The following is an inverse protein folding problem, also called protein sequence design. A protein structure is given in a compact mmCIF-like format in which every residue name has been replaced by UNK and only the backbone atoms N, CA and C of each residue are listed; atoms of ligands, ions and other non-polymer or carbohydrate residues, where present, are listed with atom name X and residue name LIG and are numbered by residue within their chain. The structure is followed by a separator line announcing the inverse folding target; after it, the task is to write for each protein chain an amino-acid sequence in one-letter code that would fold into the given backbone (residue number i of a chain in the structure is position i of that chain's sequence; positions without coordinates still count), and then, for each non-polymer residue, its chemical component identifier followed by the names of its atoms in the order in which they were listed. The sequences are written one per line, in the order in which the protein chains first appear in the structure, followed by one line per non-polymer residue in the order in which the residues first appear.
data_IF_741456317544
#
_entry.id   IF_741456317544
#
_cell.length_a   1.000
_cell.length_b   1.000
_cell.length_c   1.000
_cell.angle_alpha   90.00
_cell.angle_beta   90.00
_cell.angle_gamma   90.00
#
_symmetry.space_group_name_H-M   'P 1'
#
loop_
_entity.id
_entity.type
_entity.pdbx_description
1 polymer ?
#
# COMPACT_ATOMS: atom_id res chain seq x y z
N UNK A 1 -8.29 28.20 -1.75
CA UNK A 1 -6.66 27.32 -2.40
C UNK A 1 -5.99 27.34 -1.42
N UNK A 2 -6.39 26.14 -0.32
CA UNK A 2 -4.70 26.40 0.47
C UNK A 2 -4.18 25.84 -0.74
N UNK A 3 -2.57 26.71 -0.27
CA UNK A 3 -1.26 26.35 -1.22
C UNK A 3 -1.03 25.49 -1.31
N UNK A 4 -0.89 24.02 -1.41
CA UNK A 4 -0.13 23.14 -0.94
C UNK A 4 1.36 22.98 -1.38
N UNK A 5 2.41 24.14 -0.30
CA UNK A 5 3.69 24.27 -0.97
C UNK A 5 4.88 23.11 -0.50
N UNK A 6 3.84 21.95 -0.18
CA UNK A 6 5.02 20.77 -0.05
C UNK A 6 3.83 19.30 -0.48
N UNK A 7 4.49 18.66 -1.44
CA UNK A 7 3.77 16.95 -1.30
C UNK A 7 4.72 16.34 -0.37
N UNK A 8 5.19 16.53 0.59
CA UNK A 8 5.68 15.78 1.52
C UNK A 8 4.73 14.90 2.05
N UNK A 9 3.69 14.89 2.42
CA UNK A 9 2.48 13.80 2.71
C UNK A 9 2.84 12.59 1.85
N UNK A 10 2.88 12.81 0.68
CA UNK A 10 2.91 11.79 -0.31
C UNK A 10 4.40 11.03 -0.53
N UNK A 11 5.26 11.30 0.26
CA UNK A 11 6.24 11.87 0.44
C UNK A 11 6.74 9.92 0.73
N UNK A 12 7.20 8.82 0.27
CA UNK A 12 7.47 7.68 0.77
C UNK A 12 8.54 7.68 1.53
N UNK A 13 8.71 7.00 3.08
CA UNK A 13 10.20 7.37 3.74
C UNK A 13 10.81 5.71 3.59
N UNK A 14 9.44 5.10 3.87
CA UNK A 14 10.43 3.37 3.80
C UNK A 14 8.93 2.73 3.15
N UNK A 15 9.40 1.48 2.50
CA UNK A 15 8.14 0.28 2.64
C UNK A 15 8.55 -1.24 3.17
N UNK A 16 8.19 -2.03 3.77
CA UNK A 16 7.96 -3.19 4.42
C UNK A 16 6.87 -4.34 3.94
N UNK A 17 7.48 -5.62 3.83
CA UNK A 17 6.24 -6.65 4.30
C UNK A 17 6.66 -7.12 5.85
N UNK A 18 5.54 -7.86 6.45
CA UNK A 18 5.85 -8.08 7.97
C UNK A 18 4.44 -9.27 7.82
N UNK A 19 5.09 -9.96 9.30
CA UNK A 19 3.62 -11.67 9.58
C UNK A 19 3.59 -11.29 10.91
N UNK A 20 2.56 -11.24 11.48
CA UNK A 20 2.05 -11.36 12.62
C UNK A 20 2.27 -12.97 13.33
N UNK A 21 2.97 -13.64 14.10
CA UNK A 21 3.09 -14.81 14.82
C UNK A 21 1.84 -15.05 14.90
N UNK A 22 0.82 -14.62 15.82
CA UNK A 22 0.16 -14.86 15.92
C UNK A 22 -1.56 -15.07 14.93
N UNK A 23 -1.30 -14.21 14.06
CA UNK A 23 -1.93 -14.37 12.65
C UNK A 23 -1.60 -14.61 11.59
N UNK A 24 -1.01 -15.67 11.52
CA UNK A 24 0.08 -16.15 10.61
C UNK A 24 -0.53 -16.48 9.15
N UNK A 25 -1.64 -16.26 8.84
CA UNK A 25 -3.11 -16.46 7.72
C UNK A 25 -2.35 -15.34 6.94
N UNK A 26 -1.88 -13.99 7.54
CA UNK A 26 -1.89 -12.47 7.25
C UNK A 26 -0.27 -12.16 6.42
N UNK A 27 -0.67 -11.80 5.37
CA UNK A 27 0.95 -10.89 5.06
C UNK A 27 0.41 -9.14 5.32
N UNK A 28 1.39 -9.00 5.84
CA UNK A 28 1.29 -7.23 6.53
C UNK A 28 2.13 -5.91 5.31
N UNK A 29 1.79 -4.91 4.39
CA UNK A 29 2.28 -4.75 3.41
C UNK A 29 1.95 -3.07 3.91
N UNK A 30 3.19 -2.55 4.48
CA UNK A 30 3.36 -1.37 5.47
C UNK A 30 3.96 -0.37 4.33
N UNK A 31 3.62 0.95 4.03
CA UNK A 31 4.40 2.31 3.88
C UNK A 31 4.22 3.17 4.63
N UNK A 32 5.51 3.76 5.35
CA UNK A 32 5.59 4.77 5.46
C UNK A 32 5.94 5.90 5.10
N UNK A 33 5.19 7.15 5.30
CA UNK A 33 5.48 8.33 5.00
C UNK A 33 6.27 9.55 5.33
N UNK A 34 6.62 10.26 4.91
CA UNK A 34 7.15 11.45 5.75
C UNK A 34 6.32 12.31 6.56
N UNK A 35 5.14 12.50 5.98
CA UNK A 35 4.33 13.00 6.92
C UNK A 35 2.79 12.77 6.42
N UNK A 36 2.22 11.52 7.09
CA UNK A 36 0.81 10.93 6.77
C UNK A 36 0.06 12.46 7.63
N UNK A 37 -0.76 12.80 6.19
CA UNK A 37 -1.81 13.79 6.97
C UNK A 37 -3.11 13.64 6.22
N UNK A 38 -4.38 13.74 7.12
CA UNK A 38 -5.64 14.05 6.45
C UNK A 38 -5.78 15.01 5.33
N UNK A 39 -5.72 14.89 4.01
CA UNK A 39 -6.27 15.48 2.87
C UNK A 39 -7.08 15.25 1.89
N UNK A 40 -8.19 16.16 1.63
CA UNK A 40 -9.41 16.23 1.04
C UNK A 40 -9.19 15.41 -0.42
N UNK A 41 -7.51 15.40 -0.58
CA UNK A 41 -7.23 14.92 -1.89
C UNK A 41 -7.28 13.43 -1.78
N UNK A 42 -7.88 12.72 -3.45
CA UNK A 42 -8.14 11.13 -3.55
C UNK A 42 -6.16 10.74 -3.47
N UNK A 43 -5.93 10.23 -2.54
CA UNK A 43 -4.91 9.14 -2.28
C UNK A 43 -4.57 7.87 -2.88
N UNK A 44 -4.11 7.59 -3.90
CA UNK A 44 -3.44 5.91 -4.13
C UNK A 44 -2.15 5.45 -3.64
N UNK A 45 -2.66 4.43 -2.78
CA UNK A 45 -1.29 4.12 -2.28
C UNK A 45 -1.54 2.55 -2.62
N UNK A 46 -0.15 2.33 -3.10
CA UNK A 46 0.14 0.98 -3.56
C UNK A 46 1.44 0.22 -3.43
N UNK A 47 1.50 -1.33 -2.86
CA UNK A 47 2.54 -2.01 -2.99
C UNK A 47 2.28 -3.09 -3.62
N UNK A 48 3.28 -3.46 -5.06
CA UNK A 48 3.46 -4.43 -5.69
C UNK A 48 4.79 -5.27 -4.96
N UNK A 49 4.43 -6.70 -5.92
CA UNK A 49 5.23 -7.91 -5.68
C UNK A 49 5.07 -8.70 -7.14
N UNK A 50 5.93 -9.66 -6.56
CA UNK A 50 6.34 -11.69 -7.70
C UNK A 50 6.03 -12.17 -6.35
N UNK A 51 5.29 -12.90 -6.62
CA UNK A 51 5.59 -14.28 -5.86
C UNK A 51 5.58 -15.57 -6.95
N UNK A 52 6.33 -16.73 -6.67
CA UNK A 52 6.42 -17.78 -7.85
C UNK A 52 6.09 -17.08 -9.59
N UNK A 53 6.49 -16.28 -9.86
CA UNK A 53 6.32 -15.60 -11.15
C UNK A 53 4.94 -15.10 -11.29
N UNK A 54 3.71 -15.03 -10.66
CA UNK A 54 2.91 -14.44 -10.54
C UNK A 54 3.06 -12.55 -9.62
N UNK A 55 2.95 -12.16 -10.26
CA UNK A 55 2.44 -10.35 -9.66
C UNK A 55 1.14 -10.14 -8.97
N UNK A 56 1.38 -9.59 -8.16
CA UNK A 56 0.34 -9.09 -6.81
C UNK A 56 0.64 -7.71 -6.80
N UNK A 57 -0.35 -6.99 -6.26
CA UNK A 57 -0.24 -5.33 -5.78
C UNK A 57 -1.60 -5.69 -4.56
N UNK A 58 -1.31 -4.86 -3.25
CA UNK A 58 -2.59 -4.40 -2.86
C UNK A 58 -2.08 -2.88 -2.91
N UNK A 59 -3.50 -2.09 -2.94
CA UNK A 59 -4.05 -0.84 -3.09
C UNK A 59 -4.88 -0.20 -2.57
N UNK A 60 -5.26 1.05 -2.08
CA UNK A 60 -6.24 1.57 -1.61
C UNK A 60 -6.33 3.39 -2.06
N UNK A 61 -7.69 3.83 -2.23
CA UNK A 61 -7.74 5.00 -2.19
C UNK A 61 -8.31 5.79 -0.97
N UNK A 62 -7.46 6.29 -0.66
CA UNK A 62 -7.70 7.21 0.44
C UNK A 62 -8.61 8.66 0.15
N UNK A 63 -9.60 8.59 0.59
CA UNK A 63 -10.26 9.86 0.76
C UNK A 63 -10.07 10.35 2.02
N UNK A 64 -9.39 11.54 2.10
CA UNK A 64 -8.58 11.51 4.04
C UNK A 64 -9.43 12.50 4.16
N UNK A 65 -10.60 12.38 4.32
CA UNK A 65 -11.62 12.50 5.35
C UNK A 65 -12.13 11.94 6.50
N UNK A 66 -11.11 10.55 6.27
CA UNK A 66 -11.27 9.65 7.31
C UNK A 66 -12.42 8.60 7.75
N UNK A 67 -13.04 8.25 6.25
CA UNK A 67 -13.91 7.11 5.90
C UNK A 67 -13.09 6.40 4.81
N UNK A 68 -12.83 5.40 5.78
CA UNK A 68 -12.19 4.05 5.01
C UNK A 68 -12.92 3.01 4.50
N UNK A 69 -12.07 3.88 3.03
CA UNK A 69 -12.11 2.76 2.17
C UNK A 69 -11.55 1.42 1.91
N UNK A 70 -12.45 0.30 1.82
CA UNK A 70 -11.57 -1.28 1.64
C UNK A 70 -10.32 -1.04 0.89
N UNK A 71 -9.79 -1.55 1.35
CA UNK A 71 -8.41 -1.86 0.89
C UNK A 71 -8.51 -3.06 -0.50
N UNK A 72 -7.66 -3.12 -1.40
CA UNK A 72 -7.76 -4.21 -2.13
C UNK A 72 -6.34 -4.49 -2.79
N UNK A 73 -6.60 -5.92 -2.64
CA UNK A 73 -5.55 -6.82 -3.13
C UNK A 73 -6.21 -8.02 -3.83
N UNK A 74 -4.62 -8.38 -5.12
CA UNK A 74 -4.91 -9.17 -5.88
C UNK A 74 -3.84 -9.17 -7.08
N UNK A 75 -4.55 -9.93 -8.34
CA UNK A 75 -3.05 -10.19 -9.69
C UNK A 75 -2.88 -8.09 -9.99
N UNK A 76 -1.24 -8.32 -9.85
CA UNK A 76 -1.34 -6.75 -10.42
C UNK A 76 -1.10 -7.26 -12.25
N UNK A 77 -3.05 -6.90 -12.60
CA UNK A 77 -3.10 -7.17 -14.33
C UNK A 77 -3.65 -5.88 -14.65
N UNK A 78 -3.19 -5.23 -15.61
CA UNK A 78 -4.31 -4.02 -16.49
C UNK A 78 -5.45 -4.95 -16.46
N UNK A 79 -6.29 -3.90 -16.51
CA UNK A 79 -8.09 -4.67 -16.57
C UNK A 79 -8.53 -5.53 -16.09
N UNK A 80 -8.13 -6.69 -15.17
CA UNK A 80 -8.64 -7.38 -14.27
C UNK A 80 -9.94 -6.62 -13.22
N UNK A 81 -11.47 -7.06 -13.28
CA UNK A 81 -12.08 -6.59 -12.06
C UNK A 81 -12.10 -7.48 -11.42
N UNK A 82 -11.20 -8.13 -10.84
CA UNK A 82 -11.00 -9.46 -9.64
C UNK A 82 -9.98 -8.94 -8.79
N UNK A 83 -10.50 -8.28 -7.53
CA UNK A 83 -9.75 -7.99 -6.60
C UNK A 83 -10.71 -8.50 -5.34
N UNK A 84 -9.91 -8.96 -4.42
CA UNK A 84 -9.86 -9.18 -3.20
C UNK A 84 -10.19 -8.14 -2.32
N UNK A 85 -10.59 -7.95 -0.78
CA UNK A 85 -10.92 -6.88 -0.23
C UNK A 85 -9.46 -7.31 0.98
N UNK A 86 -8.89 -6.43 1.44
CA UNK A 86 -7.76 -6.32 2.33
C UNK A 86 -7.99 -5.05 3.88
N UNK A 87 -8.23 -5.32 4.68
CA UNK A 87 -8.17 -4.69 5.91
C UNK A 87 -7.08 -3.48 5.61
N UNK A 88 -7.51 -2.03 5.71
CA UNK A 88 -6.72 -1.13 5.90
C UNK A 88 -6.93 -0.38 7.39
N UNK A 89 -5.62 -0.03 7.48
CA UNK A 89 -5.21 1.01 8.86
C UNK A 89 -4.40 2.09 8.90
N UNK A 90 -4.71 3.43 8.95
CA UNK A 90 -3.93 4.16 8.88
C UNK A 90 -3.42 5.09 10.63
N UNK A 91 -1.96 5.04 10.74
CA UNK A 91 -1.31 5.44 11.90
C UNK A 91 -0.65 6.70 11.56
N UNK A 92 -1.91 8.15 12.52
CA UNK A 92 -1.13 8.96 12.16
C UNK A 92 0.14 9.41 12.69
N UNK A 93 0.27 9.22 13.77
CA UNK A 93 1.76 9.07 14.57
C UNK A 93 2.93 8.82 14.34
N UNK A 94 2.51 7.05 13.79
CA UNK A 94 3.68 6.69 12.99
C UNK A 94 4.22 7.01 11.72
N UNK A 95 2.71 7.71 11.32
CA UNK A 95 3.03 8.26 9.78
C UNK A 95 2.82 6.80 8.68
N UNK A 96 2.12 5.56 9.01
CA UNK A 96 2.14 4.40 8.15
C UNK A 96 1.03 4.22 7.98
N UNK A 97 0.41 3.63 6.62
CA UNK A 97 0.11 2.72 5.98
C UNK A 97 -0.07 1.56 5.97
N UNK A 98 -0.89 0.55 6.37
CA UNK A 98 -0.73 -0.95 6.52
C UNK A 98 -2.25 -1.38 6.38
N UNK A 99 -1.73 -2.59 5.18
CA UNK A 99 -2.58 -3.49 4.26
C UNK A 99 -2.25 -4.73 5.21
N UNK A 100 -3.31 -5.22 5.68
CA UNK A 100 -3.71 -6.88 6.16
C UNK A 100 -4.25 -7.60 4.85
N UNK A 101 -3.59 -8.50 4.54
CA UNK A 101 -3.94 -9.59 3.38
C UNK A 101 -4.25 -10.94 3.91
N UNK A 102 -5.44 -11.60 3.62
CA UNK A 102 -5.01 -13.10 3.46
C UNK A 102 -4.51 -13.44 2.46
N UNK A 103 -3.26 -14.44 2.73
CA UNK A 103 -2.78 -14.79 1.79
C UNK A 103 -3.32 -15.84 0.89
N UNK A 104 -4.55 -16.30 0.90
CA UNK A 104 -5.06 -17.09 0.33
C UNK A 104 -5.48 -16.59 -1.22
N UNK A 105 -5.39 -15.08 -0.94
CA UNK A 105 -5.47 -14.25 -2.26
C UNK A 105 -4.49 -13.77 -3.06
N UNK A 106 -3.20 -14.49 -2.42
CA UNK A 106 -1.91 -13.78 -2.92
C UNK A 106 -0.79 -15.12 -3.21
N UNK A 107 -1.28 -15.90 -3.49
CA UNK A 107 -0.98 -17.11 -3.87
C UNK A 107 -0.38 -18.39 -2.86
N UNK A 108 -0.86 -18.20 -1.88
CA UNK A 108 -0.56 -19.02 -0.40
C UNK A 108 0.54 -18.61 0.39
N UNK A 109 1.21 -17.85 0.44
CA UNK A 109 2.48 -17.60 0.50
C UNK A 109 2.53 -18.56 2.38
N UNK A 110 4.16 -19.04 2.62
CA UNK A 110 4.22 -19.56 3.77
C UNK A 110 6.11 -18.86 4.32
N UNK A 111 6.12 -19.24 5.51
CA UNK A 111 7.32 -18.26 5.99
C UNK A 111 8.56 -18.87 5.64
N UNK A 112 9.24 -17.64 5.35
CA UNK A 112 10.68 -18.38 4.30
C UNK A 112 10.34 -18.10 2.95
N UNK A 113 8.67 -18.09 1.95
CA UNK A 113 9.18 -17.52 0.56
C UNK A 113 9.30 -16.16 0.11
N UNK A 114 10.59 -16.31 -0.64
CA UNK A 114 10.99 -15.01 -1.34
C UNK A 114 10.06 -14.17 -1.98
N UNK A 115 9.78 -12.72 -1.66
CA UNK A 115 8.93 -11.94 -2.46
C UNK A 115 10.27 -11.14 -3.80
N UNK A 116 9.79 -11.29 -5.12
CA UNK A 116 10.34 -10.59 -5.66
C UNK A 116 9.98 -9.36 -6.70
N UNK A 117 10.72 -8.22 -7.15
CA UNK A 117 10.46 -7.53 -7.71
C UNK A 117 9.63 -6.20 -7.25
N UNK A 118 9.83 -5.98 -6.01
CA UNK A 118 9.15 -5.20 -4.49
C UNK A 118 8.80 -3.71 -4.60
N UNK A 119 8.06 -3.29 -4.94
CA UNK A 119 8.10 -1.79 -5.34
C UNK A 119 6.99 -1.27 -4.75
N UNK A 120 7.04 0.01 -3.91
CA UNK A 120 5.97 1.25 -3.56
C UNK A 120 5.38 2.18 -4.70
N UNK A 121 4.50 2.65 -4.65
CA UNK A 121 4.04 3.80 -5.34
C UNK A 121 2.89 4.14 -4.55
N UNK A 122 2.99 6.01 -4.68
CA UNK A 122 1.72 6.83 -4.33
C UNK A 122 1.65 7.63 -5.43
N UNK A 123 -0.19 7.94 -5.53
CA UNK A 123 -0.60 8.85 -6.54
C UNK A 123 -1.47 10.25 -5.88
N UNK A 124 -1.93 10.97 -6.47
CA UNK A 124 -3.03 11.79 -5.92
C UNK A 124 -3.47 11.84 -7.69
N UNK A 125 -5.30 12.12 -6.61
CA UNK A 125 -5.82 12.46 -8.92
C UNK A 125 -6.45 13.73 -8.06
N UNK A 126 -6.65 14.16 -8.90
CA UNK A 126 -7.46 16.14 -8.77
C UNK A 126 -8.53 15.99 -9.49
N UNK A 127 -9.84 15.38 -9.20
CA UNK A 127 -10.74 14.64 -10.09
C UNK A 127 -10.05 14.34 -11.41
N UNK A 128 -11.02 13.69 -11.89
CA UNK A 128 -11.15 12.22 -12.93
C UNK A 128 -10.47 13.21 -14.24
N UNK A 129 -10.91 14.62 -14.20
CA UNK A 129 -9.86 15.08 -15.35
C UNK A 129 -8.54 15.90 -15.24
N UNK A 130 -8.06 15.88 -14.04
CA UNK A 130 -6.74 16.07 -14.00
C UNK A 130 -5.75 15.66 -13.24
N UNK A 131 -5.04 15.10 -13.89
CA UNK A 131 -3.64 13.77 -12.94
C UNK A 131 -2.58 14.82 -13.01
N UNK A 132 -2.42 15.09 -11.76
CA UNK A 132 -1.11 15.26 -10.90
C UNK A 132 -0.23 13.96 -10.62
N UNK A 133 0.50 13.54 -11.46
CA UNK A 133 1.41 12.35 -10.79
C UNK A 133 2.77 12.86 -10.28
N UNK A 134 2.87 12.81 -9.27
CA UNK A 134 3.68 12.51 -8.50
C UNK A 134 3.86 10.56 -8.00
N UNK A 135 4.91 10.25 -9.05
CA UNK A 135 5.02 8.80 -8.77
C UNK A 135 6.32 8.80 -7.97
N UNK A 136 6.46 8.16 -6.54
CA UNK A 136 7.15 8.56 -6.00
C UNK A 136 7.72 6.28 -5.82
N UNK A 137 8.29 6.00 -6.63
CA UNK A 137 9.38 4.52 -6.14
C UNK A 137 10.47 4.38 -5.49
N UNK A 138 10.09 3.32 -4.71
CA UNK A 138 10.72 2.56 -3.34
C UNK A 138 10.83 1.23 -4.07
N UNK A 139 12.46 0.54 -3.48
CA UNK A 139 12.11 -0.63 -3.71
C UNK A 139 12.03 -1.05 -1.59
N UNK A 140 11.23 -2.17 -1.96
CA UNK A 140 10.79 -2.21 -0.69
C UNK A 140 11.45 -3.86 0.05
N UNK A 141 11.92 -3.47 1.24
CA UNK A 141 12.85 -4.34 2.13
C UNK A 141 12.17 -5.84 2.54
N UNK A 142 13.10 -6.42 2.55
CA UNK A 142 12.37 -8.17 3.04
C UNK A 142 12.26 -7.85 4.28
N UNK A 143 11.42 -8.54 5.04
CA UNK A 143 10.72 -8.83 6.33
C UNK A 143 11.40 -8.58 6.96
N UNK A 144 11.09 -7.22 8.13
CA UNK A 144 11.70 -7.38 9.48
C UNK A 144 10.89 -8.47 10.80
N UNK A 145 11.40 -9.57 11.19
CA UNK A 145 10.91 -10.22 12.28
C UNK A 145 11.19 -9.24 13.38
N UNK A 146 10.10 -8.48 13.93
CA UNK A 146 9.93 -8.04 15.23
C UNK A 146 9.73 -9.08 15.90
N UNK A 147 10.50 -8.95 16.66
CA UNK A 147 10.57 -9.76 18.04
C UNK A 147 10.65 -9.31 19.23
#
# INVERSE_FOLDING_TARGET
MLQINSFDFINIDSAWFHENEFESNYLYTTVKLKDLEPTSQRGIYSIHWTFNGVSYASWNHLHNDGENSLGHVGLDKPFTNKFNDAEVSYDFNRNIVEFKIDKGHIGNLKPGDILTYTYAWIALTENIDSFLRKIQLIHVNEVESRH
#
